data_IF_374665658543
#
_entry.id   IF_374665658543
#
_cell.length_a   1.000
_cell.length_b   1.000
_cell.length_c   1.000
_cell.angle_alpha   90.00
_cell.angle_beta   90.00
_cell.angle_gamma   90.00
#
_symmetry.space_group_name_H-M   'P 1'
#
loop_
_entity.id
_entity.type
_entity.pdbx_description
1 polymer ?
#
# COMPACT_ATOMS: atom_id res chain seq x y z
N UNK A 1 -1.35 1.92 -24.68
CA UNK A 1 -2.04 1.41 -24.05
C UNK A 1 -2.31 2.48 -22.21
N UNK A 2 -3.25 2.63 -22.10
CA UNK A 2 -2.74 3.86 -21.37
C UNK A 2 -1.75 3.70 -20.07
N UNK A 3 -1.06 4.62 -19.80
CA UNK A 3 0.08 4.83 -18.35
C UNK A 3 -0.96 5.11 -17.56
N UNK A 4 -1.93 5.03 -17.19
CA UNK A 4 -2.77 5.56 -15.77
C UNK A 4 -2.59 4.55 -14.66
N UNK A 5 -2.05 3.53 -14.93
CA UNK A 5 -1.95 2.79 -13.49
C UNK A 5 -0.55 3.33 -12.93
N UNK A 6 0.18 3.45 -14.08
CA UNK A 6 1.79 4.03 -13.28
C UNK A 6 1.44 5.39 -12.55
N UNK A 7 0.84 5.99 -13.40
CA UNK A 7 0.33 7.52 -12.46
C UNK A 7 -0.28 7.47 -11.50
N UNK A 8 -1.32 6.59 -11.04
CA UNK A 8 -1.66 6.65 -10.24
C UNK A 8 -1.14 5.64 -8.75
N UNK A 9 -0.37 4.68 -9.17
CA UNK A 9 0.56 4.17 -8.42
C UNK A 9 1.51 4.99 -7.46
N UNK A 10 2.29 6.23 -8.67
CA UNK A 10 3.06 7.29 -8.35
C UNK A 10 2.46 8.05 -7.40
N UNK A 11 1.00 8.59 -7.89
CA UNK A 11 0.64 9.37 -6.80
C UNK A 11 0.39 8.96 -5.47
N UNK A 12 -0.13 7.80 -5.54
CA UNK A 12 -0.32 7.17 -4.17
C UNK A 12 1.02 6.67 -3.52
N UNK A 13 1.98 6.33 -3.89
CA UNK A 13 3.39 6.33 -3.21
C UNK A 13 3.75 7.54 -2.50
N UNK A 14 3.86 8.41 -3.49
CA UNK A 14 4.13 10.09 -2.86
C UNK A 14 3.19 10.16 -1.54
N UNK A 15 2.27 10.06 -1.43
CA UNK A 15 0.87 10.34 -0.48
C UNK A 15 1.99 9.34 0.65
N UNK A 16 2.04 8.30 0.64
CA UNK A 16 2.27 7.22 1.30
C UNK A 16 3.98 7.89 2.00
N UNK A 17 4.64 7.89 0.93
CA UNK A 17 6.29 8.44 1.75
C UNK A 17 5.84 9.88 2.17
N UNK A 18 5.08 10.84 2.10
CA UNK A 18 4.78 12.27 2.85
C UNK A 18 4.38 11.75 3.92
N UNK A 19 3.41 11.13 4.22
CA UNK A 19 3.08 10.69 5.37
C UNK A 19 4.27 9.98 6.46
N UNK A 20 4.81 8.35 5.72
CA UNK A 20 5.45 7.56 6.82
C UNK A 20 7.00 8.45 6.90
N UNK A 21 7.41 9.51 6.48
CA UNK A 21 8.70 10.26 6.08
C UNK A 21 7.97 11.41 7.85
N UNK A 22 6.47 11.96 7.73
CA UNK A 22 6.39 12.86 8.96
C UNK A 22 6.26 11.60 10.11
N UNK A 23 5.97 10.63 10.20
CA UNK A 23 5.72 9.93 11.23
C UNK A 23 7.07 9.48 11.91
N UNK A 24 8.01 9.34 10.78
CA UNK A 24 8.99 9.06 11.02
C UNK A 24 9.89 10.33 12.02
N UNK A 25 9.84 11.60 11.62
CA UNK A 25 10.23 13.17 11.86
C UNK A 25 9.79 12.86 13.41
N UNK A 26 8.43 12.94 13.48
CA UNK A 26 7.72 12.56 14.94
C UNK A 26 8.02 11.67 15.58
N UNK A 27 8.21 10.66 15.62
CA UNK A 27 8.75 9.65 16.64
C UNK A 27 10.17 9.71 16.99
N UNK A 28 10.99 10.20 15.96
CA UNK A 28 12.35 10.94 16.01
C UNK A 28 12.52 11.90 17.09
N UNK A 29 11.80 12.97 17.09
CA UNK A 29 11.70 14.02 18.11
C UNK A 29 10.63 13.91 19.39
N UNK A 30 9.96 12.77 19.30
CA UNK A 30 8.85 13.00 20.68
C UNK A 30 9.96 11.42 21.56
N UNK A 31 11.26 11.11 20.80
CA UNK A 31 11.84 9.59 21.50
C UNK A 31 10.42 8.71 21.74
N UNK A 32 9.46 8.29 21.42
CA UNK A 32 8.58 7.16 21.35
C UNK A 32 8.54 6.52 20.15
N UNK A 33 8.09 5.31 20.37
CA UNK A 33 7.96 4.52 19.37
C UNK A 33 6.60 3.93 18.97
N UNK A 34 5.67 4.80 19.58
CA UNK A 34 4.22 4.31 19.30
C UNK A 34 3.95 4.24 18.40
N UNK A 35 3.99 5.24 17.38
CA UNK A 35 3.77 5.35 15.87
C UNK A 35 4.41 3.99 14.93
N UNK A 36 5.30 2.97 15.50
CA UNK A 36 6.74 2.48 14.58
C UNK A 36 5.77 1.45 13.96
N UNK A 37 4.57 0.55 14.28
CA UNK A 37 4.08 -0.22 12.99
C UNK A 37 3.33 0.20 11.92
N UNK A 38 2.82 1.76 12.35
CA UNK A 38 2.04 2.65 10.68
C UNK A 38 3.31 3.05 10.44
N UNK A 39 4.46 3.39 10.91
CA UNK A 39 5.94 4.07 9.96
C UNK A 39 6.38 3.64 9.53
N UNK A 40 6.32 2.12 10.14
CA UNK A 40 7.59 1.10 8.78
C UNK A 40 6.70 -0.22 7.85
N UNK A 41 4.92 0.03 7.90
CA UNK A 41 4.18 -0.62 7.24
C UNK A 41 4.45 0.49 5.84
N UNK A 42 3.67 1.92 6.19
CA UNK A 42 3.54 2.92 5.23
C UNK A 42 4.17 3.51 4.23
N UNK A 43 6.05 2.84 4.93
CA UNK A 43 7.31 3.12 3.81
C UNK A 43 7.50 1.94 3.13
N UNK A 44 7.19 0.30 4.01
CA UNK A 44 7.28 -0.86 2.95
C UNK A 44 6.66 -0.95 1.68
N UNK A 45 5.03 -1.41 2.49
CA UNK A 45 4.28 -1.39 1.57
C UNK A 45 3.29 -0.43 1.19
N UNK A 46 3.56 0.54 1.43
CA UNK A 46 2.56 2.08 1.15
C UNK A 46 3.83 2.71 0.04
N UNK A 47 5.14 3.26 0.49
CA UNK A 47 5.79 3.82 -0.58
C UNK A 47 6.44 3.16 -1.23
N UNK A 48 7.69 2.42 -0.75
CA UNK A 48 8.69 1.52 -1.38
C UNK A 48 7.66 0.56 -2.64
N UNK A 49 7.14 0.00 -1.93
CA UNK A 49 6.58 -1.61 -3.02
C UNK A 49 5.54 -0.46 -4.10
N UNK A 50 4.84 0.52 -3.83
CA UNK A 50 4.21 0.40 -4.94
C UNK A 50 4.68 1.62 -5.76
N UNK A 51 5.51 2.12 -5.19
CA UNK A 51 6.70 3.08 -6.30
C UNK A 51 7.37 2.51 -7.11
N UNK A 52 7.80 1.25 -6.75
CA UNK A 52 8.54 -0.13 -7.14
C UNK A 52 7.33 -0.20 -8.46
N UNK A 53 5.87 -0.89 -8.47
CA UNK A 53 5.21 -1.10 -8.98
C UNK A 53 4.58 -0.32 -10.31
N UNK A 54 4.64 1.14 -9.47
CA UNK A 54 4.18 2.27 -10.26
C UNK A 54 5.37 2.08 -11.72
N UNK A 55 7.05 1.99 -11.18
CA UNK A 55 8.20 1.82 -12.04
C UNK A 55 7.79 0.72 -13.04
N UNK A 56 7.18 -0.20 -12.54
CA UNK A 56 7.03 -1.55 -13.28
C UNK A 56 5.79 -1.66 -14.40
N UNK A 57 5.10 -0.73 -13.66
CA UNK A 57 3.98 -0.39 -15.24
C UNK A 57 3.89 0.70 -16.07
N UNK A 58 5.37 1.38 -15.70
CA UNK A 58 5.86 2.25 -16.73
C UNK A 58 6.97 1.52 -17.92
N UNK A 59 7.53 1.00 -17.12
CA UNK A 59 8.70 0.36 -18.12
C UNK A 59 7.77 -1.04 -18.74
N UNK A 60 7.20 -2.01 -17.71
CA UNK A 60 6.86 -3.22 -18.96
C UNK A 60 5.44 -3.22 -19.23
N UNK A 61 4.92 -3.54 -20.28
CA UNK A 61 3.09 -3.50 -20.65
C UNK A 61 2.76 -5.13 -20.17
N UNK A 62 1.93 -5.14 -19.40
CA UNK A 62 1.52 -6.03 -18.95
C UNK A 62 0.36 -6.81 -20.29
N UNK A 63 0.41 -8.37 -20.78
CA UNK A 63 -0.55 -8.91 -21.47
C UNK A 63 -2.10 -9.02 -21.24
N UNK A 64 -2.05 -9.27 -20.06
CA UNK A 64 -3.39 -9.95 -19.35
C UNK A 64 -3.94 -8.33 -18.52
N UNK A 65 -4.65 -7.80 -19.31
CA UNK A 65 -5.25 -6.38 -18.83
C UNK A 65 -6.23 -6.78 -17.38
N UNK A 66 -6.78 -7.86 -17.32
CA UNK A 66 -7.72 -8.35 -15.66
C UNK A 66 -6.70 -8.49 -14.72
N UNK A 67 -5.38 -9.16 -14.84
CA UNK A 67 -4.74 -9.49 -14.17
C UNK A 67 -3.78 -8.35 -13.60
N UNK A 68 -3.55 -7.35 -14.26
CA UNK A 68 -3.09 -6.26 -14.52
C UNK A 68 -3.75 -5.23 -13.32
N UNK A 69 -5.39 -5.32 -13.52
CA UNK A 69 -6.59 -4.27 -12.85
C UNK A 69 -6.30 -5.08 -11.68
N UNK A 70 -6.42 -6.36 -11.56
CA UNK A 70 -6.73 -7.01 -10.32
C UNK A 70 -5.42 -6.82 -8.72
N UNK A 71 -4.08 -7.08 -9.71
CA UNK A 71 -2.98 -6.47 -9.02
C UNK A 71 -3.03 -5.03 -7.83
N UNK A 72 -3.27 -3.78 -9.30
CA UNK A 72 -3.50 -2.33 -8.79
C UNK A 72 -4.35 -1.94 -8.49
N UNK A 73 -5.64 -2.61 -8.13
CA UNK A 73 -6.52 -2.26 -6.88
C UNK A 73 -6.27 -2.80 -6.11
N UNK A 74 -5.97 -4.35 -5.66
CA UNK A 74 -5.94 -4.48 -4.41
C UNK A 74 -4.54 -4.10 -3.92
N UNK A 75 -3.54 -3.74 -4.62
CA UNK A 75 -2.42 -3.16 -4.26
C UNK A 75 -2.74 -1.75 -3.07
N UNK A 76 -3.86 -1.27 -3.87
CA UNK A 76 -4.49 0.55 -3.66
C UNK A 76 -5.74 0.08 -2.21
N UNK A 77 -6.18 -0.92 -2.33
CA UNK A 77 -7.23 -1.36 -0.75
C UNK A 77 -6.65 -2.15 -0.11
N UNK A 78 -5.46 -2.80 -0.73
CA UNK A 78 -4.56 -3.43 0.70
C UNK A 78 -3.93 -2.73 1.94
N UNK A 79 -2.73 -1.89 1.15
CA UNK A 79 -2.07 -0.67 1.38
C UNK A 79 -2.44 0.19 2.25
N UNK A 80 -3.91 0.67 1.44
CA UNK A 80 -4.24 1.54 2.78
C UNK A 80 -5.51 0.94 3.90
N UNK A 81 -5.72 -0.19 3.36
CA UNK A 81 -6.43 -0.82 4.75
C UNK A 81 -5.82 -1.34 5.65
N UNK A 82 -4.11 -2.08 5.16
CA UNK A 82 -3.60 -2.78 6.21
C UNK A 82 -3.21 -1.07 7.04
N UNK A 83 -2.49 -0.15 6.52
CA UNK A 83 -1.88 0.61 6.87
C UNK A 83 -3.41 1.70 7.96
N UNK A 84 -4.09 2.06 7.42
CA UNK A 84 -5.92 2.13 8.31
C UNK A 84 -6.16 1.62 9.42
N UNK A 85 -6.21 0.55 9.48
CA UNK A 85 -6.46 -0.40 10.55
C UNK A 85 -5.75 -0.16 11.58
N UNK A 86 -4.18 -0.27 11.56
CA UNK A 86 -3.36 -0.06 12.06
C UNK A 86 -3.42 1.56 12.93
N UNK A 87 -3.48 2.64 11.97
CA UNK A 87 -4.30 4.04 12.72
C UNK A 87 -5.10 4.32 13.53
N UNK A 88 -6.36 3.43 13.18
CA UNK A 88 -7.38 3.35 13.64
C UNK A 88 -7.29 2.30 15.18
N UNK A 89 -6.11 1.50 15.18
CA UNK A 89 -5.72 0.48 16.30
C UNK A 89 -5.44 1.38 17.34
N UNK A 90 -4.33 2.57 16.90
CA UNK A 90 -4.00 3.68 17.79
C UNK A 90 -4.09 4.52 17.87
N UNK A 91 -5.17 5.48 17.17
CA UNK A 91 -5.96 6.85 17.43
C UNK A 91 -7.11 6.34 18.30
N UNK A 92 -7.68 4.97 18.24
CA UNK A 92 -8.96 4.52 18.91
C UNK A 92 -9.81 5.66 18.62
N UNK A 93 -10.09 6.27 17.08
CA UNK A 93 -11.43 7.13 17.16
C UNK A 93 -12.57 6.51 17.99
N UNK A 94 -13.24 7.66 18.87
CA UNK A 94 -14.13 6.83 19.60
C UNK A 94 -15.78 6.84 18.99
N UNK A 95 -15.78 7.23 16.83
CA UNK A 95 -17.05 6.76 16.29
C UNK A 95 -16.62 5.89 15.35
N UNK A 96 -15.48 5.20 15.85
CA UNK A 96 -15.40 3.37 15.27
C UNK A 96 -15.52 2.67 16.06
N UNK A 97 -16.25 1.18 15.87
CA UNK A 97 -16.04 0.48 16.62
C UNK A 97 -14.71 -0.40 16.94
N UNK A 98 -14.12 -0.53 17.86
CA UNK A 98 -12.94 -1.15 18.59
C UNK A 98 -12.64 -2.75 17.06
N UNK A 99 -13.63 -3.46 16.87
CA UNK A 99 -13.74 -4.38 16.22
C UNK A 99 -13.24 -3.87 14.52
N UNK A 100 -13.66 -2.68 14.42
CA UNK A 100 -12.69 -2.05 13.02
C UNK A 100 -11.13 -2.22 12.19
N UNK A 101 -10.75 -1.86 13.33
CA UNK A 101 -9.16 -2.07 13.55
C UNK A 101 -8.58 -3.41 12.76
N UNK A 102 -9.26 -4.34 13.28
CA UNK A 102 -8.71 -5.81 13.51
C UNK A 102 -9.31 -6.22 12.12
N UNK A 103 -11.00 -5.67 11.73
CA UNK A 103 -11.15 -6.38 10.11
C UNK A 103 -10.30 -5.53 9.42
N UNK A 104 -9.87 -4.27 9.38
CA UNK A 104 -8.91 -3.94 8.19
C UNK A 104 -7.24 -4.05 8.72
N UNK A 105 -7.06 -4.59 9.45
CA UNK A 105 -5.67 -5.08 9.57
C UNK A 105 -5.72 -6.42 8.78
N UNK A 106 -6.40 -7.14 8.93
CA UNK A 106 -6.84 -8.59 8.42
C UNK A 106 -7.15 -8.58 7.00
N UNK A 107 -7.92 -7.87 6.70
CA UNK A 107 -8.61 -7.83 5.25
C UNK A 107 -7.64 -7.12 4.58
N UNK A 108 -7.14 -6.25 4.55
CA UNK A 108 -5.91 -5.20 4.23
C UNK A 108 -5.02 -5.72 3.98
N UNK A 109 -4.45 -6.58 5.20
CA UNK A 109 -3.30 -7.34 4.77
C UNK A 109 -3.62 -8.65 3.72
N UNK A 110 -4.65 -9.50 3.81
CA UNK A 110 -4.92 -10.48 2.96
C UNK A 110 -4.85 -10.13 1.21
N UNK A 111 -5.84 -8.90 0.82
CA UNK A 111 -5.73 -8.57 0.21
C UNK A 111 -4.65 -7.80 -0.40
N UNK A 112 -3.52 -7.34 0.27
CA UNK A 112 -2.13 -6.70 -0.12
C UNK A 112 -1.41 -8.57 -0.70
N UNK A 113 -1.68 -9.16 -0.02
CA UNK A 113 -1.16 -10.49 -0.03
C UNK A 113 -1.66 -10.99 -1.18
N UNK A 114 -2.37 -10.67 -1.77
CA UNK A 114 -3.22 -11.09 -3.28
C UNK A 114 -2.75 -9.87 -4.34
N UNK A 115 -2.60 -8.80 -4.12
CA UNK A 115 -1.36 -8.02 -5.15
C UNK A 115 0.03 -9.08 -5.04
N UNK A 116 0.84 -9.20 -4.16
CA UNK A 116 2.10 -9.99 -4.31
C UNK A 116 1.65 -10.98 -5.17
N UNK A 117 0.82 -11.81 -5.10
CA UNK A 117 0.65 -12.99 -5.80
C UNK A 117 0.21 -12.52 -7.75
N UNK A 118 -0.47 -11.70 -7.48
CA UNK A 118 -0.55 -11.50 -8.85
C UNK A 118 0.19 -10.83 -9.72
N UNK A 119 1.11 -9.88 -8.75
CA UNK A 119 2.53 -9.31 -9.09
C UNK A 119 2.89 -10.54 -9.52
N UNK A 120 3.16 -11.58 -8.66
CA UNK A 120 4.01 -12.60 -9.03
C UNK A 120 3.67 -13.14 -10.74
N UNK A 121 2.65 -13.27 -10.52
CA UNK A 121 1.90 -13.59 -11.98
C UNK A 121 1.95 -12.90 -13.45
N UNK A 122 1.58 -11.35 -13.16
CA UNK A 122 2.20 -10.84 -13.83
C UNK A 122 3.90 -11.26 -14.11
N UNK A 123 4.19 -11.55 -13.59
CA UNK A 123 6.28 -11.69 -14.33
C UNK A 123 6.50 -12.69 -15.14
N UNK A 124 5.13 -13.78 -15.34
CA UNK A 124 5.66 -14.65 -16.13
C UNK A 124 4.70 -14.46 -17.58
N UNK A 125 4.07 -13.08 -17.27
CA UNK A 125 2.79 -13.10 -18.62
C UNK A 125 3.19 -11.78 -19.38
N UNK A 126 4.58 -11.30 -18.93
CA UNK A 126 5.56 -9.54 -19.74
C UNK A 126 5.38 -10.00 -21.15
N UNK A 127 5.20 -8.92 -21.98
CA UNK A 127 5.75 -9.05 -22.93
C UNK A 127 7.30 -7.79 -23.11
N UNK A 128 8.12 -8.16 -23.68
CA UNK A 128 8.98 -6.75 -23.57
C UNK A 128 9.05 -5.69 -23.94
#
# INVERSE_FOLDING_TARGET
MNNNYSLLLLRLSALFALIGAFLGSHMAGSGSYAFRPIHAHILVVGWLTIFAWAVYYKIFTPKIGLLAKLHVYSAIVGSIGLTGGMTIFIFKPAFLPPMMNTILNITGGSVLLLSFLFFFLLTFTKEK
#
